data_IF_086068520334
#
_entry.id   IF_086068520334
#
_cell.length_a   1.000
_cell.length_b   1.000
_cell.length_c   1.000
_cell.angle_alpha   90.00
_cell.angle_beta   90.00
_cell.angle_gamma   90.00
#
_symmetry.space_group_name_H-M   'P 1'
#
loop_
_entity.id
_entity.type
_entity.pdbx_description
1 polymer ?
#
# COMPACT_ATOMS: atom_id res chain seq x y z
N UNK A 1 9.78 8.02 1.83
CA UNK A 1 8.98 7.84 1.29
C UNK A 1 9.08 7.14 0.12
N UNK A 2 8.14 6.10 0.04
CA UNK A 2 7.55 5.34 -1.05
C UNK A 2 6.27 5.35 -1.77
N UNK A 3 6.49 5.51 -2.84
CA UNK A 3 4.85 5.01 -3.34
C UNK A 3 4.88 3.97 -4.76
N UNK A 4 4.04 3.09 -4.49
CA UNK A 4 4.04 1.91 -5.68
C UNK A 4 2.91 1.05 -5.70
N UNK A 5 2.25 1.09 -6.94
CA UNK A 5 0.89 0.72 -7.95
C UNK A 5 1.02 -0.64 -8.15
N UNK A 6 0.22 -1.51 -8.55
CA UNK A 6 0.51 -2.87 -8.73
C UNK A 6 1.68 -3.99 -8.72
N UNK A 7 2.37 -4.06 -9.77
CA UNK A 7 3.70 -5.00 -8.86
C UNK A 7 4.94 -4.02 -8.62
N UNK A 8 4.78 -2.70 -9.07
CA UNK A 8 5.56 -1.79 -8.10
C UNK A 8 5.41 -1.84 -6.28
N UNK A 9 4.17 -2.54 -6.39
CA UNK A 9 4.09 -1.87 -4.45
C UNK A 9 4.79 -3.67 -4.26
N UNK A 10 5.31 -3.83 -4.63
CA UNK A 10 5.70 -5.40 -4.24
C UNK A 10 7.09 -4.75 -4.23
N UNK A 11 7.96 -3.81 -5.38
CA UNK A 11 9.09 -3.53 -5.02
C UNK A 11 9.43 -2.87 -3.90
N UNK A 12 8.45 -1.85 -4.37
CA UNK A 12 8.71 -0.86 -3.01
C UNK A 12 8.67 -1.72 -0.97
N UNK A 13 7.88 -2.63 -1.56
CA UNK A 13 8.00 -3.25 0.39
C UNK A 13 9.24 -3.87 0.29
N UNK A 14 10.25 -4.56 -0.79
CA UNK A 14 11.69 -5.59 -0.82
C UNK A 14 12.49 -3.85 -0.44
N UNK A 15 12.63 -3.20 -1.36
CA UNK A 15 13.32 -2.07 -1.27
C UNK A 15 13.07 -1.87 0.74
N UNK A 16 12.34 -1.33 0.99
CA UNK A 16 11.81 -0.92 2.61
C UNK A 16 12.21 -1.82 3.46
N UNK A 17 11.91 -3.02 3.06
CA UNK A 17 12.82 -4.62 4.03
C UNK A 17 14.20 -4.08 4.72
N UNK A 18 15.07 -3.61 3.07
CA UNK A 18 16.69 -3.49 3.53
C UNK A 18 17.16 -1.92 4.06
N UNK A 19 15.72 -0.92 3.85
CA UNK A 19 16.60 0.22 3.87
C UNK A 19 15.37 1.16 5.31
N UNK A 20 16.37 0.80 6.25
CA UNK A 20 15.47 1.44 8.03
C UNK A 20 15.52 2.76 7.24
N UNK A 21 15.62 3.57 6.45
CA UNK A 21 15.83 5.31 6.49
C UNK A 21 14.11 5.18 5.87
N UNK A 22 13.72 4.31 5.22
CA UNK A 22 11.82 4.77 4.62
C UNK A 22 11.19 5.25 5.92
N UNK A 23 10.60 6.17 5.98
CA UNK A 23 9.57 6.22 6.77
C UNK A 23 8.42 6.35 6.83
N UNK A 24 7.83 5.90 5.48
CA UNK A 24 6.16 5.61 5.38
C UNK A 24 6.59 5.00 3.75
N UNK A 25 5.10 4.50 3.30
CA UNK A 25 5.03 3.84 2.21
C UNK A 25 3.34 3.21 1.92
N UNK A 26 3.49 3.99 0.35
CA UNK A 26 1.68 3.38 0.31
C UNK A 26 2.07 3.05 -0.70
N UNK A 27 0.73 1.94 -1.18
CA UNK A 27 0.61 1.04 -1.88
C UNK A 27 -0.86 1.30 -2.37
N UNK A 28 -0.48 1.42 -3.61
CA UNK A 28 -2.32 1.96 -4.82
C UNK A 28 -2.37 0.58 -5.73
N UNK A 29 -3.38 -0.65 -4.96
CA UNK A 29 -3.71 -1.68 -6.04
C UNK A 29 -2.46 -2.22 -6.08
N UNK A 30 -2.09 -2.50 -4.93
CA UNK A 30 -0.69 -3.29 -5.14
C UNK A 30 -0.85 -4.73 -5.13
N UNK A 31 0.51 -5.22 -5.11
CA UNK A 31 0.53 -7.12 -5.50
C UNK A 31 1.37 -7.25 -4.16
N UNK A 32 1.17 -6.73 -2.90
CA UNK A 32 1.77 -7.26 -1.74
C UNK A 32 2.62 -8.32 -1.87
N UNK A 33 1.56 -8.84 -2.12
CA UNK A 33 1.75 -11.27 -2.29
C UNK A 33 3.23 -11.14 -2.88
N UNK A 34 3.32 -10.54 -3.75
CA UNK A 34 4.72 -11.17 -4.28
C UNK A 34 5.70 -10.56 -4.14
N UNK A 35 5.80 -9.57 -2.27
CA UNK A 35 7.22 -9.40 -1.72
C UNK A 35 7.20 -10.32 -0.58
N UNK A 36 6.30 -11.83 -0.97
CA UNK A 36 6.95 -12.47 -0.06
C UNK A 36 7.48 -12.54 1.17
N UNK A 37 8.34 -13.25 1.84
CA UNK A 37 9.27 -12.91 2.98
C UNK A 37 9.56 -11.61 3.98
N UNK A 38 9.75 -10.96 2.52
CA UNK A 38 10.21 -9.43 2.60
C UNK A 38 9.25 -8.54 3.96
N UNK A 39 7.97 -9.19 3.73
CA UNK A 39 6.70 -8.81 4.15
C UNK A 39 7.13 -8.24 5.87
N UNK A 40 8.04 -9.55 6.38
CA UNK A 40 7.94 -9.98 7.83
C UNK A 40 8.98 -8.88 7.92
N UNK A 41 9.92 -8.70 6.78
CA UNK A 41 11.06 -7.50 7.72
C UNK A 41 10.42 -5.56 7.23
N UNK A 42 9.95 -5.41 6.86
CA UNK A 42 9.26 -4.45 6.71
C UNK A 42 9.53 -3.49 7.15
N UNK A 43 9.78 -2.09 8.29
CA UNK A 43 9.25 -1.46 9.66
C UNK A 43 8.85 -0.12 9.18
N UNK A 44 8.53 0.03 8.09
CA UNK A 44 7.98 1.37 7.84
C UNK A 44 6.55 1.64 8.00
N UNK A 45 5.65 1.96 8.74
CA UNK A 45 4.34 2.31 8.30
C UNK A 45 3.68 2.09 7.01
N UNK A 46 2.51 1.38 6.75
CA UNK A 46 2.56 1.38 5.16
C UNK A 46 0.77 1.39 5.02
N UNK A 47 0.80 1.88 3.99
CA UNK A 47 -0.45 2.07 3.49
C UNK A 47 -1.24 1.70 2.33
N UNK A 48 -2.27 0.31 2.68
CA UNK A 48 -2.69 0.36 1.49
C UNK A 48 -4.25 0.43 1.04
N UNK A 49 -4.35 1.09 -0.47
CA UNK A 49 -5.31 1.73 -0.80
C UNK A 49 -5.45 0.88 -2.22
N UNK A 50 -6.73 0.36 -1.54
CA UNK A 50 -7.24 -0.90 -2.98
C UNK A 50 -8.88 -0.20 -3.20
N UNK A 51 -9.42 -0.53 -4.75
CA UNK A 51 -10.89 -0.05 -4.92
C UNK A 51 -11.35 -1.08 -4.66
N UNK A 52 -12.90 -1.44 -4.27
CA UNK A 52 -14.02 -2.23 -3.71
C UNK A 52 -13.69 -3.06 -3.99
N UNK A 53 -14.28 -2.51 -5.65
CA UNK A 53 -14.39 -3.86 -7.06
C UNK A 53 -13.29 -4.91 -7.14
N UNK A 54 -12.25 -4.01 -6.74
CA UNK A 54 -10.64 -5.09 -7.41
C UNK A 54 -10.51 -5.49 -5.84
N UNK A 55 -11.60 -7.23 -5.69
CA UNK A 55 -12.05 -8.42 -4.92
C UNK A 55 -10.94 -9.35 -4.21
N UNK A 56 -9.98 -9.68 -5.67
CA UNK A 56 -9.00 -10.42 -5.61
C UNK A 56 -7.11 -10.17 -5.33
N UNK A 57 -7.37 -8.58 -5.45
CA UNK A 57 -6.77 -7.88 -5.11
C UNK A 57 -6.72 -7.60 -3.42
N UNK A 58 -7.71 -6.79 -3.11
CA UNK A 58 -8.28 -6.70 -2.01
C UNK A 58 -8.05 -7.46 -0.90
N UNK A 59 -8.26 -9.06 -1.29
CA UNK A 59 -8.08 -10.12 -0.58
C UNK A 59 -6.35 -10.57 -0.39
N UNK A 60 -5.79 -9.98 -1.32
CA UNK A 60 -4.28 -10.13 -1.34
C UNK A 60 -3.48 -9.16 -0.62
N UNK A 61 -4.05 -8.24 -0.07
CA UNK A 61 -3.89 -7.20 0.73
C UNK A 61 -3.90 -7.39 2.11
N UNK A 62 -5.33 -8.09 1.75
CA UNK A 62 -5.63 -8.50 3.65
C UNK A 62 -4.70 -9.19 4.55
N UNK A 63 -4.40 -10.24 3.06
CA UNK A 63 -3.31 -11.63 3.68
C UNK A 63 -2.07 -10.68 3.97
N UNK A 64 -1.51 -9.96 3.36
CA UNK A 64 0.07 -9.29 3.54
C UNK A 64 -0.07 -8.42 4.26
N UNK A 65 -1.60 -7.84 4.84
CA UNK A 65 -0.84 -6.99 6.06
C UNK A 65 -1.05 -7.93 6.95
N UNK A 66 -1.87 -9.11 7.42
CA UNK A 66 -1.45 -9.88 8.53
C UNK A 66 -0.25 -10.37 8.33
N UNK A 67 0.51 -10.23 7.54
CA UNK A 67 1.79 -11.28 7.80
C UNK A 67 3.03 -10.07 8.28
N UNK A 68 2.39 -8.82 8.13
CA UNK A 68 3.48 -7.73 8.34
C UNK A 68 3.32 -7.28 10.19
N UNK A 69 4.87 -7.14 10.64
CA UNK A 69 5.00 -6.50 11.83
C UNK A 69 4.70 -4.99 11.85
N UNK A 70 5.14 -4.08 11.12
CA UNK A 70 4.75 -3.04 11.57
C UNK A 70 3.32 -2.20 11.29
N UNK A 71 2.90 -0.88 11.83
CA UNK A 71 2.14 -0.48 11.40
C UNK A 71 1.25 -0.44 10.20
N UNK A 72 0.64 -1.05 9.86
CA UNK A 72 -0.73 -1.47 8.35
C UNK A 72 -1.78 -0.61 8.73
N UNK A 73 -2.68 0.14 7.47
CA UNK A 73 -3.97 0.51 7.13
C UNK A 73 -4.27 0.12 5.97
N UNK A 74 -5.61 -0.33 6.23
CA UNK A 74 -6.35 -0.90 4.75
C UNK A 74 -7.13 0.44 4.16
N UNK A 75 -7.63 1.55 3.29
CA UNK A 75 -8.15 2.06 2.85
C UNK A 75 -8.96 1.18 1.80
N UNK A 76 -10.19 1.37 1.39
CA UNK A 76 -10.73 0.69 0.36
C UNK A 76 -11.86 1.79 -0.05
N UNK A 77 -11.54 2.21 -1.15
CA UNK A 77 -12.56 3.00 -1.94
C UNK A 77 -13.26 2.77 -2.91
N UNK A 78 -14.10 3.35 -2.40
CA UNK A 78 -16.24 2.77 -2.32
C UNK A 78 -16.12 2.62 -4.22
N UNK A 79 -16.36 1.92 -4.90
CA UNK A 79 -16.89 1.82 -6.49
C UNK A 79 -15.72 2.02 -6.97
N UNK A 80 -14.55 1.85 -6.80
CA UNK A 80 -12.95 1.97 -7.77
C UNK A 80 -12.87 0.43 -8.17
N UNK A 81 -12.21 0.38 -9.09
CA UNK A 81 -11.72 -0.61 -9.65
C UNK A 81 -10.35 -0.49 -9.84
N UNK A 82 -9.46 -1.36 -10.23
CA UNK A 82 -7.83 -1.93 -10.17
C UNK A 82 -7.36 -0.70 -10.57
N UNK A 83 -7.17 0.08 -11.43
CA UNK A 83 -6.81 1.63 -11.96
C UNK A 83 -7.09 3.01 -11.25
N UNK A 84 -8.58 2.55 -10.49
CA UNK A 84 -8.95 3.93 -9.70
C UNK A 84 -9.46 5.16 -11.12
N UNK A 85 -9.72 4.25 -12.36
CA UNK A 85 -10.32 5.36 -13.68
C UNK A 85 -11.94 6.15 -13.04
N UNK A 86 -12.57 5.84 -11.94
CA UNK A 86 -13.96 6.25 -11.44
C UNK A 86 -13.63 7.57 -11.28
N UNK A 87 -14.16 8.39 -11.60
CA UNK A 87 -14.44 9.99 -11.67
C UNK A 87 -13.60 10.28 -9.89
N UNK A 88 -13.12 11.12 -9.40
CA UNK A 88 -12.09 11.15 -8.44
C UNK A 88 -11.40 10.12 -7.32
N UNK A 89 -11.51 9.00 -8.12
CA UNK A 89 -11.02 7.85 -7.79
C UNK A 89 -9.32 7.74 -7.46
N UNK A 90 -8.45 8.26 -8.37
CA UNK A 90 -7.29 9.03 -8.48
C UNK A 90 -6.85 9.93 -7.41
N UNK A 91 -8.21 11.37 -7.34
CA UNK A 91 -7.70 11.76 -6.44
C UNK A 91 -7.93 11.55 -4.97
N UNK A 92 -8.88 10.36 -4.75
CA UNK A 92 -8.81 9.94 -3.45
C UNK A 92 -7.64 9.63 -2.92
N UNK A 93 -6.92 8.74 -3.88
CA UNK A 93 -5.56 7.90 -3.35
C UNK A 93 -4.59 9.06 -3.29
N UNK A 94 -4.32 10.03 -4.07
CA UNK A 94 -3.77 11.37 -3.72
C UNK A 94 -4.12 11.86 -2.32
N UNK A 95 -4.80 12.30 -1.82
CA UNK A 95 -5.65 12.59 -0.89
C UNK A 95 -4.94 11.61 0.33
N UNK A 96 -5.10 10.49 0.67
CA UNK A 96 -5.00 9.35 1.21
C UNK A 96 -3.48 9.25 1.35
N UNK A 97 -2.57 9.28 0.45
CA UNK A 97 -1.25 9.35 0.51
C UNK A 97 -0.71 10.43 1.73
N UNK A 98 -0.83 11.69 0.77
CA UNK A 98 -0.41 12.71 0.90
C UNK A 98 -1.26 12.56 2.73
N UNK A 99 -2.02 12.13 3.13
CA UNK A 99 -2.21 12.57 4.41
C UNK A 99 -1.17 11.27 5.20
N UNK A 100 -1.02 10.20 5.13
CA UNK A 100 -0.48 9.13 5.26
C UNK A 100 1.14 9.80 5.54
N UNK A 101 1.94 10.19 4.41
CA UNK A 101 3.19 10.38 4.46
C UNK A 101 3.36 11.93 5.68
N UNK A 102 2.17 12.89 5.32
CA UNK A 102 2.51 13.45 6.17
C UNK A 102 3.07 13.25 7.88
N UNK A 103 1.48 12.17 8.03
CA UNK A 103 1.29 11.83 9.10
C UNK A 103 2.37 10.76 10.16
N UNK A 104 3.47 10.36 9.22
CA UNK A 104 4.62 9.63 9.19
C UNK A 104 5.95 10.19 8.69
N UNK A 105 5.93 11.31 9.09
CA UNK A 105 7.44 12.36 8.47
C UNK A 105 8.19 11.87 9.59
N UNK A 106 9.39 11.44 9.41
CA UNK A 106 10.66 11.00 10.35
C UNK A 106 11.50 11.93 10.93
#
# INVERSE_FOLDING_TARGET
DLFGASTGAAAALVVAARSPDITAIVSRGGRPDLAGEALERVTAPTLFVVGSLDRQVLGLNRAAQARMRCETRLEIVPGATHLFEEPGGLDRVAELAAAWFTDHVG
#
